data_IF_239133360951
#
_entry.id   IF_239133360951
#
_cell.length_a   1.000
_cell.length_b   1.000
_cell.length_c   1.000
_cell.angle_alpha   90.00
_cell.angle_beta   90.00
_cell.angle_gamma   90.00
#
_symmetry.space_group_name_H-M   'P 1'
#
loop_
_entity.id
_entity.type
_entity.pdbx_description
1 polymer ?
#
# COMPACT_ATOMS: atom_id res chain seq x y z
N UNK A 1 18.79 -15.84 2.23
CA UNK A 1 18.87 -15.84 3.45
C UNK A 1 20.17 -16.38 4.26
N UNK A 2 20.71 -16.12 5.05
CA UNK A 2 22.06 -16.57 5.82
C UNK A 2 22.29 -15.92 6.76
N UNK A 3 23.33 -15.92 7.81
CA UNK A 3 23.56 -15.31 9.15
C UNK A 3 24.01 -13.96 8.48
N UNK A 4 24.06 -13.07 8.02
CA UNK A 4 23.96 -11.81 8.06
C UNK A 4 22.87 -11.56 8.76
N UNK A 5 21.84 -11.83 8.25
CA UNK A 5 20.74 -11.37 9.48
C UNK A 5 20.64 -11.78 10.66
N UNK A 6 20.75 -11.25 11.71
CA UNK A 6 20.76 -11.16 13.19
C UNK A 6 19.82 -12.10 13.76
N UNK A 7 18.47 -11.59 12.77
CA UNK A 7 17.28 -12.42 13.52
C UNK A 7 16.94 -13.90 13.04
N UNK A 8 17.68 -14.22 11.99
CA UNK A 8 17.46 -15.53 11.39
C UNK A 8 18.13 -16.49 12.63
N UNK A 9 17.15 -17.45 12.42
CA UNK A 9 18.01 -19.11 13.42
C UNK A 9 17.48 -19.88 12.35
N UNK A 10 18.38 -21.04 12.46
CA UNK A 10 18.66 -22.42 11.68
C UNK A 10 17.99 -23.71 12.55
N UNK A 11 17.00 -24.34 12.23
CA UNK A 11 17.05 -25.54 13.08
C UNK A 11 18.15 -26.91 12.81
N UNK A 12 17.77 -28.25 13.53
CA UNK A 12 19.06 -29.08 13.16
C UNK A 12 18.68 -29.84 11.71
N UNK A 13 18.24 -29.45 11.20
CA UNK A 13 17.96 -29.89 9.51
C UNK A 13 18.66 -28.24 8.59
N UNK A 14 18.40 -27.46 9.77
CA UNK A 14 19.18 -26.47 8.81
C UNK A 14 17.84 -25.29 7.91
N UNK A 15 16.70 -25.80 8.48
CA UNK A 15 15.85 -24.97 7.79
C UNK A 15 15.92 -23.75 8.60
N UNK A 16 15.75 -22.73 8.17
CA UNK A 16 15.63 -21.18 8.43
C UNK A 16 14.06 -20.78 8.70
N UNK A 17 14.03 -19.78 10.11
CA UNK A 17 13.11 -19.39 10.84
C UNK A 17 12.20 -18.97 9.50
N UNK A 18 12.78 -18.31 8.95
CA UNK A 18 11.30 -17.41 7.23
C UNK A 18 10.57 -19.10 6.68
N UNK A 19 11.73 -20.03 6.36
CA UNK A 19 11.15 -20.86 5.35
C UNK A 19 10.72 -21.93 6.29
N UNK A 20 10.53 -21.77 7.63
CA UNK A 20 9.40 -22.80 8.27
C UNK A 20 7.87 -21.70 8.56
N UNK A 21 8.06 -20.36 9.04
CA UNK A 21 7.15 -19.45 8.76
C UNK A 21 6.70 -19.52 7.19
N UNK A 22 6.61 -19.93 6.32
CA UNK A 22 6.28 -19.68 5.36
C UNK A 22 5.39 -21.09 5.11
N UNK A 23 6.31 -22.14 5.56
CA UNK A 23 5.43 -23.39 5.40
C UNK A 23 4.37 -23.97 6.50
N UNK A 24 4.37 -23.45 8.00
CA UNK A 24 3.79 -23.59 8.70
C UNK A 24 2.68 -22.19 9.13
N UNK A 25 2.85 -21.32 8.55
CA UNK A 25 1.66 -20.15 8.42
C UNK A 25 1.57 -19.64 7.22
N UNK A 26 2.23 -19.23 6.00
CA UNK A 26 2.21 -18.29 4.77
C UNK A 26 1.46 -19.23 3.97
N UNK A 27 1.68 -21.05 4.02
CA UNK A 27 1.50 -21.84 2.57
C UNK A 27 0.04 -22.19 3.09
N UNK A 28 -0.09 -22.46 4.42
CA UNK A 28 -1.64 -23.23 4.41
C UNK A 28 -2.80 -22.24 4.30
N UNK A 29 -2.23 -20.95 4.72
CA UNK A 29 -3.83 -19.71 4.41
C UNK A 29 -3.19 -18.98 2.82
N UNK A 30 -2.56 -19.29 2.03
CA UNK A 30 -2.39 -18.64 0.68
C UNK A 30 -2.73 -19.98 -0.56
N UNK A 31 -4.04 -19.68 -0.67
CA UNK A 31 -4.65 -20.20 -1.69
C UNK A 31 -5.23 -18.94 -3.37
N UNK A 32 -3.64 -19.66 -3.56
CA UNK A 32 -4.10 -18.94 -5.34
C UNK A 32 -4.71 -20.52 -6.44
N UNK A 33 -5.73 -20.31 -6.06
CA UNK A 33 -6.73 -21.15 -6.22
C UNK A 33 -8.25 -20.91 -6.51
N UNK A 34 -9.16 -21.81 -6.77
CA UNK A 34 -10.59 -21.91 -7.00
C UNK A 34 -11.06 -21.57 -4.95
N UNK A 35 -10.44 -22.23 -4.17
CA UNK A 35 -10.70 -22.33 -2.96
C UNK A 35 -10.51 -20.32 -2.63
N UNK A 36 -9.34 -19.89 -2.78
CA UNK A 36 -9.12 -18.39 -2.78
C UNK A 36 -10.22 -17.76 -3.46
N UNK A 37 -10.22 -17.90 -4.87
CA UNK A 37 -11.59 -17.25 -5.25
C UNK A 37 -12.90 -17.16 -4.37
N UNK A 38 -13.48 -18.42 -3.95
CA UNK A 38 -14.42 -18.10 -3.14
C UNK A 38 -14.23 -17.86 -1.79
N UNK A 39 -13.06 -17.68 -1.19
CA UNK A 39 -13.79 -17.21 -0.09
C UNK A 39 -13.38 -15.09 -0.41
N UNK A 40 -12.88 -14.82 -1.44
CA UNK A 40 -13.00 -13.28 -1.72
C UNK A 40 -14.38 -12.93 -2.23
N UNK A 41 -15.05 -13.97 -3.11
CA UNK A 41 -16.19 -13.69 -3.24
C UNK A 41 -17.33 -13.15 -2.63
N UNK A 42 -17.87 -12.98 -1.46
CA UNK A 42 -18.49 -12.52 -0.37
C UNK A 42 -18.12 -11.16 0.26
N UNK A 43 -16.80 -10.99 -0.34
CA UNK A 43 -16.09 -9.57 -0.02
C UNK A 43 -16.39 -8.79 -1.02
N UNK A 44 -16.21 -8.92 -2.49
CA UNK A 44 -16.37 -8.53 -3.69
C UNK A 44 -18.01 -7.98 -3.66
N UNK A 45 -19.07 -8.97 -3.38
CA UNK A 45 -20.08 -8.68 -3.70
C UNK A 45 -20.40 -7.42 -2.20
N UNK A 46 -19.64 -7.23 -1.09
CA UNK A 46 -20.24 -6.48 -0.16
C UNK A 46 -19.42 -5.78 -0.61
N UNK A 47 -18.42 -5.28 -0.99
CA UNK A 47 -17.80 -3.75 -1.82
C UNK A 47 -18.80 -3.24 -2.90
N UNK A 48 -18.93 -4.09 -4.27
CA UNK A 48 -20.38 -3.69 -4.93
C UNK A 48 -21.69 -3.02 -4.24
N UNK A 49 -22.36 -3.52 -3.15
CA UNK A 49 -23.44 -3.64 -2.39
C UNK A 49 -23.50 -2.09 -1.63
N UNK A 50 -22.09 -2.22 -1.14
CA UNK A 50 -21.90 -0.83 -0.47
C UNK A 50 -22.12 0.56 -0.87
N UNK A 51 -21.14 0.58 -2.19
CA UNK A 51 -21.35 1.74 -3.24
C UNK A 51 -21.92 1.63 -4.51
N UNK A 52 -23.12 0.76 -4.32
CA UNK A 52 -23.89 0.77 -5.33
C UNK A 52 -24.58 1.95 -6.13
N UNK A 53 -24.57 3.00 -4.99
CA UNK A 53 -25.35 4.36 -5.59
C UNK A 53 -23.97 5.25 -6.24
N UNK A 54 -22.41 5.18 -6.01
CA UNK A 54 -21.47 5.80 -5.95
C UNK A 54 -21.14 5.45 -7.24
N UNK A 55 -19.88 5.67 -7.72
CA UNK A 55 -19.38 6.32 -9.30
C UNK A 55 -18.15 5.10 -8.76
N UNK A 56 -17.74 5.01 -7.74
CA UNK A 56 -16.80 3.64 -7.79
C UNK A 56 -16.99 2.88 -6.34
N UNK A 57 -16.58 1.77 -6.28
CA UNK A 57 -16.54 1.14 -5.35
C UNK A 57 -15.73 0.85 -4.05
N UNK A 58 -14.37 1.06 -4.98
CA UNK A 58 -13.21 1.32 -3.92
C UNK A 58 -12.27 2.02 -4.47
N UNK A 59 -10.88 2.24 -3.72
CA UNK A 59 -9.66 2.78 -4.02
C UNK A 59 -8.37 1.67 -4.04
N UNK A 60 -7.87 2.49 -5.06
CA UNK A 60 -6.59 1.26 -5.71
C UNK A 60 -5.59 2.27 -5.58
N UNK A 61 -4.48 2.04 -5.06
CA UNK A 61 -3.28 2.88 -4.69
C UNK A 61 -2.58 2.44 -5.80
N UNK A 62 -1.68 2.94 -7.16
CA UNK A 62 -0.87 3.03 -8.57
C UNK A 62 0.09 3.57 -8.10
N UNK A 63 1.75 2.69 -8.20
CA UNK A 63 2.90 3.47 -8.80
C UNK A 63 3.42 3.16 -9.53
N UNK A 64 2.81 2.74 -11.30
CA UNK A 64 2.92 2.25 -12.18
C UNK A 64 3.88 0.79 -12.34
N UNK A 65 3.97 0.22 -11.19
CA UNK A 65 4.53 -1.17 -10.86
C UNK A 65 3.79 -1.78 -11.64
N UNK A 66 4.25 -3.74 -11.71
CA UNK A 66 3.09 -4.61 -12.33
C UNK A 66 2.03 -4.82 -11.53
N UNK A 67 2.52 -4.93 -10.10
CA UNK A 67 1.29 -5.56 -9.21
C UNK A 67 0.41 -4.54 -8.93
N UNK A 68 0.69 -3.27 -8.52
CA UNK A 68 -0.33 -2.62 -8.43
C UNK A 68 -1.60 -2.03 -9.63
N UNK A 69 -0.48 -2.45 -11.21
CA UNK A 69 -1.38 -2.36 -12.47
C UNK A 69 -2.23 -4.06 -12.40
N UNK A 70 -1.42 -4.80 -11.91
CA UNK A 70 -2.19 -6.39 -12.02
C UNK A 70 -3.43 -6.01 -11.26
N UNK A 71 -3.26 -5.67 -10.22
CA UNK A 71 -4.45 -5.55 -9.01
C UNK A 71 -5.50 -4.66 -9.74
N UNK A 72 -5.55 -3.48 -9.80
CA UNK A 72 -6.43 -2.82 -11.12
C UNK A 72 -6.94 -3.63 -11.92
N UNK A 73 -6.20 -4.26 -13.08
CA UNK A 73 -7.03 -5.07 -14.00
C UNK A 73 -7.59 -5.71 -13.34
N UNK A 74 -7.52 -7.06 -12.64
CA UNK A 74 -8.09 -8.11 -11.86
C UNK A 74 -9.41 -7.41 -11.45
N UNK A 75 -9.21 -6.21 -10.48
CA UNK A 75 -10.70 -5.46 -9.69
C UNK A 75 -11.57 -5.33 -10.96
N UNK A 76 -11.22 -5.29 -11.99
CA UNK A 76 -12.18 -4.65 -13.12
C UNK A 76 -12.59 -5.60 -14.27
N UNK A 77 -11.51 -6.49 -14.43
CA UNK A 77 -11.89 -7.28 -15.46
C UNK A 77 -12.19 -8.97 -14.52
N UNK A 78 -11.57 -9.34 -13.53
CA UNK A 78 -12.18 -10.48 -12.80
C UNK A 78 -13.30 -9.93 -12.03
N UNK A 79 -13.17 -9.00 -11.17
CA UNK A 79 -14.63 -9.10 -9.99
C UNK A 79 -15.47 -7.93 -10.66
N UNK A 80 -15.38 -7.38 -11.73
CA UNK A 80 -16.35 -6.15 -12.07
C UNK A 80 -16.36 -4.93 -11.43
N UNK A 81 -15.47 -4.37 -10.16
CA UNK A 81 -15.42 -3.06 -9.66
C UNK A 81 -15.42 -2.33 -9.97
N UNK A 82 -15.09 -1.07 -9.77
CA UNK A 82 -15.44 -0.41 -10.57
C UNK A 82 -14.32 1.13 -9.46
N UNK A 83 -12.87 0.66 -9.34
CA UNK A 83 -12.05 1.72 -8.65
C UNK A 83 -11.87 2.90 -8.90
N UNK A 84 -11.69 4.10 -7.61
CA UNK A 84 -11.13 4.99 -8.54
C UNK A 84 -9.40 4.66 -8.09
N UNK A 85 -8.65 5.28 -9.15
CA UNK A 85 -6.87 4.51 -8.86
C UNK A 85 -6.83 6.04 -8.28
N UNK A 86 -5.41 6.12 -7.24
CA UNK A 86 -5.05 6.72 -6.56
C UNK A 86 -3.70 6.67 -6.23
N UNK A 87 -2.68 7.94 -7.14
CA UNK A 87 -1.65 7.80 -7.50
C UNK A 87 -0.81 8.83 -6.37
N UNK A 88 0.19 8.74 -5.60
CA UNK A 88 1.15 9.37 -4.91
C UNK A 88 2.47 9.84 -5.56
N UNK A 89 2.34 10.99 -5.96
CA UNK A 89 3.83 11.79 -6.89
C UNK A 89 4.56 12.16 -5.64
N UNK A 90 5.27 11.58 -5.14
CA UNK A 90 6.35 12.29 -4.04
C UNK A 90 7.93 12.76 -4.85
N UNK A 91 8.15 12.70 -5.79
CA UNK A 91 9.04 13.39 -7.00
C UNK A 91 10.40 12.75 -7.49
N UNK A 92 10.01 11.35 -6.88
CA UNK A 92 10.25 10.11 -7.36
C UNK A 92 10.29 9.46 -8.89
N UNK A 93 9.19 9.79 -9.49
CA UNK A 93 8.58 8.89 -10.51
C UNK A 93 9.38 8.89 -11.99
N UNK A 94 9.92 7.80 -12.30
CA UNK A 94 10.02 7.69 -13.25
C UNK A 94 8.98 8.13 -14.52
N UNK A 95 9.66 8.40 -16.42
CA UNK A 95 8.45 8.35 -17.20
C UNK A 95 8.00 6.94 -17.16
N UNK A 96 8.49 5.76 -17.13
CA UNK A 96 7.99 4.62 -17.53
C UNK A 96 6.50 4.56 -16.22
N UNK A 97 7.12 4.54 -15.19
CA UNK A 97 5.81 4.32 -14.23
C UNK A 97 4.63 5.37 -14.70
N UNK A 98 4.86 6.73 -14.95
CA UNK A 98 3.64 7.63 -15.46
C UNK A 98 3.13 7.02 -16.40
N UNK A 99 3.93 7.00 -17.54
CA UNK A 99 3.43 5.98 -18.63
C UNK A 99 2.63 4.92 -18.57
N UNK A 100 3.17 4.14 -17.63
CA UNK A 100 2.46 2.91 -16.77
C UNK A 100 0.22 3.20 -16.53
N UNK A 101 0.82 4.37 -15.68
CA UNK A 101 -0.49 4.46 -14.81
C UNK A 101 -1.25 4.95 -16.17
N UNK A 102 -1.10 5.97 -17.02
CA UNK A 102 -1.70 6.49 -18.12
C UNK A 102 -2.13 5.00 -19.15
N UNK A 103 -1.02 4.26 -19.22
CA UNK A 103 -1.90 3.47 -20.56
C UNK A 103 -2.77 2.32 -19.25
N UNK A 104 -2.98 2.25 -17.94
CA UNK A 104 -3.66 1.46 -17.16
C UNK A 104 -5.05 2.40 -17.12
N UNK A 105 -5.28 3.28 -16.93
CA UNK A 105 -6.54 4.79 -17.15
C UNK A 105 -6.93 4.14 -18.40
N UNK A 106 -6.12 4.22 -19.45
CA UNK A 106 -6.80 4.48 -21.10
C UNK A 106 -7.29 2.88 -21.20
N UNK A 107 -6.61 2.21 -21.21
CA UNK A 107 -7.18 0.55 -21.08
C UNK A 107 -8.07 0.40 -20.67
N UNK A 108 -8.59 1.25 -18.88
CA UNK A 108 -9.65 0.38 -18.45
C UNK A 108 -11.15 1.30 -18.49
N UNK A 109 -10.27 2.65 -18.95
CA UNK A 109 -11.48 3.44 -19.03
C UNK A 109 -11.69 3.75 -16.84
N UNK A 110 -10.64 4.33 -16.32
CA UNK A 110 -10.46 4.72 -14.64
C UNK A 110 -10.15 5.95 -14.52
N UNK A 111 -10.90 6.46 -13.84
CA UNK A 111 -10.41 7.62 -13.06
C UNK A 111 -9.54 7.70 -12.19
N UNK A 112 -8.60 8.84 -12.52
CA UNK A 112 -7.47 8.30 -11.54
C UNK A 112 -7.45 9.78 -10.70
N UNK A 113 -7.05 10.03 -9.38
CA UNK A 113 -6.64 10.95 -8.78
C UNK A 113 -5.16 10.63 -8.27
N UNK A 114 -4.26 12.24 -8.70
CA UNK A 114 -3.00 12.10 -8.53
C UNK A 114 -2.96 13.20 -7.11
N UNK A 115 -1.72 13.02 -5.76
CA UNK A 115 -1.84 13.69 -5.27
C UNK A 115 -0.32 13.68 -4.89
N UNK A 116 0.03 15.52 -4.87
CA UNK A 116 1.49 15.61 -4.98
C UNK A 116 2.19 16.11 -3.94
N UNK A 117 2.72 15.15 -3.33
CA UNK A 117 3.70 15.75 -1.94
C UNK A 117 4.76 16.25 -1.90
N UNK A 118 4.75 17.69 -0.92
CA UNK A 118 5.26 18.84 -0.75
C UNK A 118 6.89 18.25 -1.17
N UNK A 119 7.65 18.51 -1.45
CA UNK A 119 8.99 18.27 -2.31
C UNK A 119 10.39 18.91 -1.25
N UNK A 120 9.66 19.59 -0.57
CA UNK A 120 10.72 20.22 0.40
C UNK A 120 10.43 19.29 1.38
N UNK A 121 9.38 19.29 2.01
CA UNK A 121 8.82 18.18 3.21
C UNK A 121 9.97 16.72 2.71
N UNK A 122 9.41 16.69 1.91
CA UNK A 122 9.58 14.97 1.29
C UNK A 122 11.18 14.80 1.80
N UNK A 123 11.70 15.79 0.72
CA UNK A 123 13.45 15.85 0.35
C UNK A 123 14.65 15.97 2.01
N UNK A 124 13.36 17.20 3.02
CA UNK A 124 14.24 16.55 4.44
C UNK A 124 14.08 15.44 4.66
N UNK A 125 12.84 15.69 4.67
CA UNK A 125 12.66 14.09 5.88
C UNK A 125 13.55 12.62 5.28
N UNK A 126 13.45 12.71 4.21
CA UNK A 126 14.12 11.47 3.35
C UNK A 126 15.97 11.72 3.74
N UNK A 127 16.23 13.09 3.78
CA UNK A 127 17.73 13.25 4.36
C UNK A 127 18.00 12.76 5.82
N UNK A 128 17.13 13.42 6.61
CA UNK A 128 16.88 12.63 7.95
C UNK A 128 17.29 11.59 8.06
N UNK A 129 16.47 10.41 7.60
CA UNK A 129 16.80 9.09 7.28
C UNK A 129 17.88 8.75 6.78
N UNK A 130 18.57 8.80 5.42
CA UNK A 130 20.09 8.78 5.47
C UNK A 130 20.89 9.21 6.52
N UNK A 131 20.84 10.47 6.99
CA UNK A 131 21.67 10.89 8.27
C UNK A 131 21.41 10.42 9.49
N UNK A 132 20.43 9.48 9.89
CA UNK A 132 20.38 8.61 10.89
C UNK A 132 20.39 7.08 10.46
N UNK A 133 21.24 6.87 9.62
CA UNK A 133 21.72 5.40 9.33
C UNK A 133 20.86 3.59 9.78
N UNK A 134 19.36 4.32 9.80
CA UNK A 134 18.48 3.57 9.77
C UNK A 134 18.56 2.58 8.52
N UNK A 135 18.17 0.92 8.47
CA UNK A 135 18.60 0.11 6.76
C UNK A 135 17.33 0.73 6.34
N UNK A 136 15.73 0.99 6.95
CA UNK A 136 14.58 1.34 5.62
C UNK A 136 14.27 2.70 5.32
N UNK A 137 15.54 3.22 4.35
CA UNK A 137 15.38 4.10 3.55
C UNK A 137 13.85 4.77 2.93
N UNK A 138 13.16 3.93 3.04
CA UNK A 138 12.16 4.11 1.72
C UNK A 138 10.92 4.13 2.49
N UNK A 139 11.00 4.00 4.05
CA UNK A 139 9.74 4.20 5.24
C UNK A 139 9.54 5.78 4.74
N UNK A 140 10.16 6.83 4.69
CA UNK A 140 9.39 8.04 4.57
C UNK A 140 8.69 8.19 3.38
N UNK A 141 8.74 7.69 2.51
CA UNK A 141 7.60 7.77 1.12
C UNK A 141 6.38 7.12 1.22
N UNK A 142 7.12 5.62 1.72
CA UNK A 142 5.89 4.44 2.73
C UNK A 142 4.69 5.12 3.30
N UNK A 143 5.33 5.62 4.21
CA UNK A 143 4.42 6.72 5.06
C UNK A 143 3.62 7.81 4.47
N UNK A 144 4.66 8.70 3.53
CA UNK A 144 3.35 9.34 3.05
C UNK A 144 3.03 8.69 2.27
N UNK A 145 2.92 7.43 1.35
CA UNK A 145 1.96 7.52 0.51
C UNK A 145 1.01 6.77 1.12
N UNK A 146 1.05 6.22 2.08
CA UNK A 146 -0.02 5.92 2.79
C UNK A 146 -1.27 6.67 3.71
N UNK A 147 -0.27 7.76 4.36
CA UNK A 147 -0.97 8.64 4.57
C UNK A 147 -2.08 9.50 4.10
N UNK A 148 -1.32 9.83 2.76
CA UNK A 148 -2.32 10.74 1.50
C UNK A 148 -3.47 9.36 1.11
N UNK A 149 -3.21 8.14 0.50
CA UNK A 149 -4.45 7.17 0.17
C UNK A 149 -5.21 7.22 1.66
N UNK A 150 -5.21 7.09 2.86
CA UNK A 150 -5.80 6.60 3.71
C UNK A 150 -6.83 8.10 4.11
N UNK A 151 -6.18 9.13 4.29
CA UNK A 151 -6.72 10.37 4.51
C UNK A 151 -7.86 11.05 3.28
N UNK A 152 -7.60 10.38 2.39
CA UNK A 152 -8.20 10.81 0.73
C UNK A 152 -9.43 9.61 0.82
N UNK A 153 -9.47 8.47 1.58
CA UNK A 153 -10.02 7.25 1.84
C UNK A 153 -11.64 7.96 2.34
N UNK A 154 -10.69 8.12 3.70
CA UNK A 154 -11.65 9.19 5.01
C UNK A 154 -12.36 10.31 4.37
N UNK A 155 -11.59 11.21 3.74
CA UNK A 155 -12.59 12.48 3.47
C UNK A 155 -13.70 12.19 2.30
N UNK A 156 -13.37 10.91 1.54
CA UNK A 156 -14.32 10.91 0.44
C UNK A 156 -15.19 9.75 0.73
N UNK A 157 -15.49 9.51 2.19
CA UNK A 157 -15.86 8.07 2.48
C UNK A 157 -15.76 6.44 2.01
N UNK A 158 -14.51 6.37 1.66
CA UNK A 158 -13.82 5.10 0.86
C UNK A 158 -13.75 4.09 2.22
N UNK A 159 -14.59 2.82 2.11
CA UNK A 159 -14.62 1.86 3.59
C UNK A 159 -13.42 1.34 2.75
N UNK A 160 -13.04 0.55 1.82
CA UNK A 160 -12.34 -0.85 1.04
C UNK A 160 -11.24 0.63 0.18
N UNK A 161 -9.73 -0.17 0.37
CA UNK A 161 -8.95 -0.05 -0.14
C UNK A 161 -8.21 -1.29 -0.71
N UNK A 162 -8.14 -1.19 -1.97
CA UNK A 162 -7.42 -2.43 -2.59
C UNK A 162 -6.21 -2.50 -3.01
N UNK A 163 -4.93 -3.05 -2.04
CA UNK A 163 -3.50 -3.08 -2.22
C UNK A 163 -2.70 -4.49 -2.84
N UNK A 164 -1.91 -3.89 -3.92
CA UNK A 164 -0.53 -5.44 -3.60
C UNK A 164 -0.01 -5.48 -2.65
N UNK A 165 0.16 -6.30 -1.62
CA UNK A 165 1.79 -6.68 -0.82
C UNK A 165 2.38 -7.60 -1.43
N UNK A 166 3.51 -7.92 -1.15
CA UNK A 166 4.15 -9.29 -1.47
C UNK A 166 4.05 -9.33 0.66
N UNK A 167 3.76 -10.86 0.91
CA UNK A 167 3.02 -11.78 2.05
C UNK A 167 4.63 -11.61 2.97
N UNK A 168 4.80 -10.72 3.59
CA UNK A 168 5.77 -10.43 4.27
C UNK A 168 5.49 -11.16 5.87
N UNK A 169 6.16 -11.85 6.32
CA UNK A 169 5.70 -12.60 8.17
C UNK A 169 5.01 -11.23 9.27
N UNK A 170 5.71 -9.83 8.69
CA UNK A 170 5.86 -9.29 9.73
C UNK A 170 4.82 -7.98 9.28
N UNK A 171 4.11 -7.85 8.28
CA UNK A 171 3.21 -6.35 7.87
C UNK A 171 1.74 -6.96 7.93
N UNK A 172 1.35 -6.64 9.09
CA UNK A 172 -0.01 -6.45 9.58
C UNK A 172 -0.43 -5.55 8.70
N UNK A 173 -1.67 -5.83 8.08
CA UNK A 173 -2.07 -4.96 7.52
C UNK A 173 -3.20 -4.60 8.15
N UNK A 174 -3.73 -3.96 9.49
CA UNK A 174 -5.26 -4.05 10.10
C UNK A 174 -6.05 -3.12 9.24
N UNK A 175 -7.30 -3.71 8.61
CA UNK A 175 -8.24 -3.10 8.08
C UNK A 175 -9.14 -2.17 9.41
N UNK A 176 -8.76 -1.19 10.07
CA UNK A 176 -9.11 -0.76 10.79
C UNK A 176 -8.62 0.60 11.27
N UNK A 177 -9.44 1.57 11.05
CA UNK A 177 -9.46 3.00 10.98
C UNK A 177 -8.31 3.70 12.47
N UNK A 178 -7.71 3.07 13.50
CA UNK A 178 -7.60 3.45 14.42
C UNK A 178 -5.90 2.94 15.11
N UNK A 179 -4.83 2.48 14.44
CA UNK A 179 -4.07 2.27 15.23
C UNK A 179 -2.58 2.84 14.37
N UNK A 180 -2.79 3.49 13.25
CA UNK A 180 -1.45 3.49 12.23
C UNK A 180 -0.44 4.13 12.81
N UNK A 181 -0.84 5.30 13.97
CA UNK A 181 0.02 6.49 15.04
C UNK A 181 0.95 4.78 16.05
N UNK A 182 0.17 3.60 16.08
CA UNK A 182 0.82 3.18 16.98
C UNK A 182 1.99 1.90 16.38
N UNK A 183 1.66 1.72 15.08
CA UNK A 183 2.67 0.81 14.20
C UNK A 183 4.48 1.69 13.81
N UNK A 184 3.97 3.04 13.89
CA UNK A 184 5.16 4.30 13.48
C UNK A 184 5.87 4.22 14.99
N UNK A 185 5.11 4.16 16.01
CA UNK A 185 5.13 4.62 17.38
C UNK A 185 6.36 3.92 17.99
N UNK A 186 6.36 2.44 17.98
CA UNK A 186 6.81 1.10 17.89
C UNK A 186 7.82 0.71 17.35
N UNK A 187 8.86 0.89 16.07
CA UNK A 187 9.53 0.78 15.19
C UNK A 187 10.56 2.05 15.32
N UNK A 188 10.08 3.34 14.86
CA UNK A 188 11.65 4.44 15.41
C UNK A 188 11.11 5.67 16.13
N UNK A 189 11.92 5.89 16.54
CA UNK A 189 11.95 6.78 17.76
C UNK A 189 12.21 8.37 16.79
N UNK A 190 11.41 8.44 15.98
CA UNK A 190 11.45 9.61 14.78
C UNK A 190 10.57 10.90 15.63
N UNK A 191 11.57 11.73 15.53
CA UNK A 191 11.23 13.03 16.11
C UNK A 191 9.50 13.65 16.32
N UNK A 192 8.88 13.37 17.27
CA UNK A 192 7.06 13.54 17.01
C UNK A 192 6.82 14.80 16.01
N UNK A 193 7.45 15.66 16.30
CA UNK A 193 7.11 16.91 15.74
C UNK A 193 6.55 17.42 13.79
N UNK A 194 7.77 16.09 12.89
CA UNK A 194 8.07 16.01 11.72
C UNK A 194 6.80 15.49 11.27
N UNK A 195 6.49 14.32 11.78
CA UNK A 195 5.94 13.18 11.50
C UNK A 195 4.03 13.88 11.77
N UNK A 196 3.95 14.41 13.18
CA UNK A 196 2.61 15.45 13.60
C UNK A 196 2.69 16.17 12.28
N UNK A 197 3.34 17.28 11.50
CA UNK A 197 3.32 18.06 10.79
C UNK A 197 3.03 17.58 9.23
N UNK A 198 3.50 16.33 9.16
CA UNK A 198 3.18 15.70 8.04
C UNK A 198 1.71 15.00 7.64
N UNK A 199 1.01 15.13 9.17
CA UNK A 199 -0.29 14.19 9.27
C UNK A 199 -1.20 15.03 9.01
N UNK A 200 -1.09 16.41 10.23
CA UNK A 200 -1.69 17.64 10.48
C UNK A 200 -1.84 19.11 9.14
N UNK A 201 -0.83 18.81 7.85
CA UNK A 201 -1.17 19.80 7.19
C UNK A 201 -1.94 19.67 5.91
N UNK A 202 -3.00 21.40 5.71
CA UNK A 202 -3.49 21.16 4.67
C UNK A 202 -2.86 20.85 3.15
N UNK A 203 -3.44 19.75 2.83
CA UNK A 203 -2.74 18.96 1.71
C UNK A 203 -3.97 19.33 0.58
N UNK A 204 -3.52 20.01 -0.24
CA UNK A 204 -4.06 20.84 -1.61
C UNK A 204 -4.22 19.50 -2.74
N UNK A 205 -5.24 19.22 -2.84
CA UNK A 205 -5.69 17.62 -3.90
C UNK A 205 -5.91 19.04 -5.21
N UNK A 206 -5.10 18.27 -6.30
CA UNK A 206 -5.55 18.41 -7.46
C UNK A 206 -6.28 17.75 -8.50
N UNK A 207 -7.20 18.08 -8.66
CA UNK A 207 -8.19 16.69 -9.55
C UNK A 207 -7.72 17.60 -11.23
N UNK A 208 -7.48 16.24 -12.23
CA UNK A 208 -7.39 16.58 -13.39
C UNK A 208 -7.96 15.41 -14.22
#
# INVERSE_FOLDING_TARGET
MDTSDPTITFDVDGVCSYCRNFFDVIKPNWHANEKGLAKIAPLIDRIKKQRAKRDHDCLIGVSGGLDSTYIAYSAVKRFGLRPLLFHVDAGWNTDAAVSNIQKLVDVLGLDLVTHVVNWQEMKDLQRAFFKSGVPAQDTPQDVAFFSALFNFANDHGFKYIIKGAIIQPNVFVSASTGPILRLISHSYAISTNVLARFLSGPFHCAIS
#
